data_IF_056487404907
#
_entry.id   IF_056487404907
#
_cell.length_a   1.000
_cell.length_b   1.000
_cell.length_c   1.000
_cell.angle_alpha   90.00
_cell.angle_beta   90.00
_cell.angle_gamma   90.00
#
_symmetry.space_group_name_H-M   'P 1'
#
loop_
_entity.id
_entity.type
_entity.pdbx_description
1 polymer ?
#
# COMPACT_ATOMS: atom_id res chain seq x y z
N UNK A 1 -34.86 -6.24 15.82
CA UNK A 1 -34.47 -6.80 14.48
C UNK A 1 -34.53 -5.75 13.50
N UNK A 2 -33.95 -4.52 13.22
CA UNK A 2 -34.17 -3.87 12.26
C UNK A 2 -32.85 -3.01 11.82
N UNK A 3 -32.01 -3.25 12.32
CA UNK A 3 -30.27 -3.05 12.41
C UNK A 3 -29.05 -3.48 11.35
N UNK A 4 -29.47 -4.63 10.50
CA UNK A 4 -28.92 -5.34 9.89
C UNK A 4 -28.28 -5.28 8.84
N UNK A 5 -29.84 -4.40 8.12
CA UNK A 5 -30.01 -4.34 6.55
C UNK A 5 -28.92 -3.22 5.43
N UNK A 6 -28.83 -2.66 6.76
CA UNK A 6 -28.02 -1.41 6.21
C UNK A 6 -26.31 -1.80 5.84
N UNK A 7 -26.04 -2.77 6.73
CA UNK A 7 -24.24 -3.42 6.65
C UNK A 7 -24.20 -4.07 5.34
N UNK A 8 -24.93 -4.78 4.54
CA UNK A 8 -25.03 -5.49 3.65
C UNK A 8 -24.83 -4.71 1.84
N UNK A 9 -25.34 -3.75 2.48
CA UNK A 9 -25.00 -2.92 1.32
C UNK A 9 -23.86 -1.58 0.91
N UNK A 10 -23.34 -2.01 2.36
CA UNK A 10 -21.77 -0.97 1.71
C UNK A 10 -21.34 -1.89 0.91
N UNK A 11 -20.47 -1.07 -0.23
CA UNK A 11 -19.34 -1.79 -1.04
C UNK A 11 -18.17 -2.39 -0.35
N UNK A 12 -17.68 -3.51 -1.34
CA UNK A 12 -16.21 -4.28 -0.67
C UNK A 12 -15.96 -4.29 -1.73
N UNK A 13 -14.28 -4.17 -1.66
CA UNK A 13 -13.14 -4.67 -3.08
C UNK A 13 -12.64 -5.51 -2.39
N UNK A 14 -12.42 -6.75 -2.60
CA UNK A 14 -11.43 -7.63 -2.42
C UNK A 14 -10.70 -7.66 -3.52
N UNK A 15 -9.25 -7.48 -3.06
CA UNK A 15 -7.90 -7.66 -3.63
C UNK A 15 -6.83 -8.58 -3.16
N UNK A 16 -7.30 -9.53 -4.27
CA UNK A 16 -5.96 -10.35 -3.63
C UNK A 16 -4.57 -10.48 -4.51
N UNK A 17 -3.69 -10.96 -4.22
CA UNK A 17 -2.35 -11.26 -3.94
C UNK A 17 -2.20 -12.64 -5.29
N UNK A 18 -2.81 -12.51 -6.16
CA UNK A 18 -2.63 -14.02 -6.90
C UNK A 18 -1.21 -14.37 -7.42
N UNK A 19 -0.37 -13.60 -7.64
CA UNK A 19 1.11 -13.46 -8.58
C UNK A 19 1.91 -13.19 -8.23
N UNK A 20 1.91 -12.18 -7.62
CA UNK A 20 3.09 -11.60 -7.01
C UNK A 20 3.07 -10.39 -8.32
N UNK A 21 4.33 -9.83 -8.28
CA UNK A 21 5.40 -8.60 -9.06
C UNK A 21 6.47 -8.85 -9.86
N UNK A 22 6.97 -8.64 -10.73
CA UNK A 22 8.32 -8.91 -11.41
C UNK A 22 9.53 -7.92 -10.50
N UNK A 23 8.76 -6.80 -10.19
CA UNK A 23 9.77 -6.02 -9.72
C UNK A 23 9.70 -6.18 -7.64
N UNK A 24 10.85 -5.30 -7.32
CA UNK A 24 10.76 -5.09 -5.85
C UNK A 24 11.36 -3.86 -5.29
N UNK A 25 10.36 -2.98 -5.79
CA UNK A 25 10.88 -1.67 -5.85
C UNK A 25 10.94 -1.36 -3.76
N UNK A 26 11.80 -0.41 -3.88
CA UNK A 26 11.93 0.19 -2.37
C UNK A 26 10.76 0.81 -1.87
N UNK A 27 10.24 1.54 -2.60
CA UNK A 27 8.81 2.46 -1.97
C UNK A 27 7.67 1.35 -2.01
N UNK A 28 7.60 -0.01 -2.45
CA UNK A 28 6.40 -0.96 -2.19
C UNK A 28 5.87 -0.68 -0.89
N UNK A 29 4.88 -0.42 -0.60
CA UNK A 29 4.17 -0.43 0.56
C UNK A 29 3.32 -1.57 1.41
N UNK A 30 3.64 -2.67 0.34
CA UNK A 30 3.60 -3.87 0.71
C UNK A 30 5.11 -5.03 1.26
N UNK A 31 6.05 -4.44 0.72
CA UNK A 31 7.54 -4.51 1.10
C UNK A 31 7.69 -5.72 0.34
N UNK A 32 8.80 -6.97 0.60
CA UNK A 32 9.32 -7.82 0.01
C UNK A 32 8.28 -8.86 0.21
N UNK A 33 6.97 -9.04 -0.29
CA UNK A 33 6.26 -10.29 -0.28
C UNK A 33 6.50 -11.10 -1.37
N UNK A 34 7.30 -12.41 -1.10
CA UNK A 34 7.71 -13.52 -2.15
C UNK A 34 6.36 -13.58 -3.12
N UNK A 35 6.43 -14.06 -4.57
CA UNK A 35 5.81 -14.68 -5.72
C UNK A 35 4.82 -15.37 -5.04
N UNK A 36 4.12 -16.04 -5.11
CA UNK A 36 3.06 -17.25 -4.29
C UNK A 36 2.10 -17.28 -5.98
N UNK A 37 1.77 -18.76 -5.93
CA UNK A 37 0.67 -18.50 -6.77
C UNK A 37 -0.83 -18.81 -6.38
N UNK A 38 -2.00 -18.16 -6.35
CA UNK A 38 -2.86 -18.61 -6.00
C UNK A 38 -3.97 -19.50 -7.26
N UNK A 39 -4.64 -20.30 -6.67
CA UNK A 39 -5.60 -21.20 -7.62
C UNK A 39 -7.14 -20.30 -7.81
N UNK A 40 -7.37 -20.57 -8.47
CA UNK A 40 -8.74 -19.79 -9.33
C UNK A 40 -10.29 -20.36 -8.10
N UNK A 41 -9.74 -21.64 -7.82
CA UNK A 41 -10.45 -21.98 -6.86
C UNK A 41 -10.18 -21.54 -5.71
N UNK A 42 -8.94 -20.86 -5.01
CA UNK A 42 -9.06 -20.28 -4.41
C UNK A 42 -9.63 -18.82 -3.73
N UNK A 43 -9.77 -17.93 -5.78
CA UNK A 43 -10.47 -16.77 -5.50
C UNK A 43 -12.08 -17.19 -5.42
N UNK A 44 -12.68 -17.99 -6.31
CA UNK A 44 -13.72 -18.68 -6.04
C UNK A 44 -14.26 -18.77 -4.49
N UNK A 45 -13.52 -19.47 -3.59
CA UNK A 45 -13.49 -19.91 -2.18
C UNK A 45 -13.55 -18.49 -1.33
N UNK A 46 -12.68 -17.38 -2.13
CA UNK A 46 -12.44 -16.08 -0.96
C UNK A 46 -14.14 -15.45 -1.56
N UNK A 47 -14.46 -15.22 -2.68
CA UNK A 47 -15.59 -14.68 -2.65
C UNK A 47 -17.16 -15.25 -2.80
N UNK A 48 -17.10 -16.42 -2.97
CA UNK A 48 -18.43 -17.34 -2.03
C UNK A 48 -18.58 -17.84 -0.79
N UNK A 49 -17.21 -16.84 -0.04
CA UNK A 49 -17.57 -16.84 1.64
C UNK A 49 -17.64 -15.41 1.91
N UNK A 50 -17.54 -14.53 1.67
CA UNK A 50 -17.72 -13.20 1.32
C UNK A 50 -19.40 -12.62 0.71
N UNK A 51 -20.01 -13.00 -0.38
CA UNK A 51 -21.50 -13.44 -0.86
C UNK A 51 -22.00 -13.79 0.36
N UNK A 52 -21.70 -14.68 1.24
CA UNK A 52 -22.62 -14.85 2.35
C UNK A 52 -23.32 -13.66 3.21
N UNK A 53 -22.53 -12.79 3.45
CA UNK A 53 -22.38 -11.52 4.24
C UNK A 53 -22.55 -10.26 3.57
N UNK A 54 -21.73 -10.39 2.57
CA UNK A 54 -21.81 -8.64 1.62
C UNK A 54 -22.78 -8.92 -0.11
N UNK A 55 -23.47 -7.74 0.01
CA UNK A 55 -24.40 -8.08 -1.48
C UNK A 55 -23.72 -7.34 -2.51
N UNK A 56 -22.74 -6.19 -2.54
CA UNK A 56 -21.74 -5.33 -3.37
C UNK A 56 -20.30 -5.53 -3.30
N UNK A 57 -20.20 -6.77 -4.09
CA UNK A 57 -18.27 -7.07 -4.37
C UNK A 57 -17.97 -6.47 -5.57
N UNK A 58 -16.79 -6.49 -5.49
CA UNK A 58 -16.01 -5.89 -6.55
C UNK A 58 -14.43 -6.83 -6.54
N UNK A 59 -14.19 -7.80 -7.38
CA UNK A 59 -13.02 -8.48 -7.01
C UNK A 59 -12.03 -8.29 -7.81
N UNK A 60 -10.86 -8.07 -7.59
CA UNK A 60 -9.50 -8.03 -8.23
C UNK A 60 -8.41 -9.09 -7.69
N UNK A 61 -7.85 -9.78 -8.54
CA UNK A 61 -6.66 -10.81 -9.04
C UNK A 61 -5.75 -10.26 -8.74
N UNK A 62 -5.21 -9.35 -8.35
CA UNK A 62 -4.01 -8.89 -8.49
C UNK A 62 -3.91 -7.49 -7.07
N UNK A 63 -3.40 -7.72 -6.26
CA UNK A 63 -2.36 -6.83 -5.12
C UNK A 63 -1.48 -5.46 -5.11
N UNK A 64 -1.02 -6.65 -6.26
CA UNK A 64 0.75 -5.92 -6.67
C UNK A 64 0.63 -4.70 -8.28
N UNK A 65 1.25 -6.16 -9.10
CA UNK A 65 1.58 -5.47 -10.02
C UNK A 65 0.40 -6.30 -11.54
N UNK A 66 -0.67 -5.50 -11.73
CA UNK A 66 -1.92 -5.96 -12.40
C UNK A 66 -1.29 -6.20 -13.83
N UNK A 67 -1.81 -7.58 -14.37
CA UNK A 67 -1.93 -8.38 -15.30
C UNK A 67 -0.53 -8.75 -15.79
N UNK A 68 0.28 -8.96 -14.47
CA UNK A 68 1.84 -9.75 -14.44
C UNK A 68 2.32 -10.60 -15.34
N UNK A 69 0.88 -11.75 -15.02
CA UNK A 69 0.71 -13.24 -15.57
C UNK A 69 0.58 -13.13 -17.47
N UNK A 70 0.57 -14.15 -18.34
CA UNK A 70 0.26 -14.57 -19.57
C UNK A 70 -0.51 -14.27 -19.38
N UNK A 71 -1.76 -14.80 -18.85
CA UNK A 71 -3.12 -15.09 -18.05
C UNK A 71 -3.89 -13.85 -17.83
N UNK A 72 -3.85 -12.80 -18.62
CA UNK A 72 -4.17 -11.64 -17.83
C UNK A 72 -5.64 -11.63 -18.76
N UNK A 73 -5.98 -12.02 -19.50
CA UNK A 73 -6.91 -12.25 -20.14
C UNK A 73 -8.03 -12.76 -19.97
N UNK A 74 -7.90 -14.11 -19.46
CA UNK A 74 -8.73 -15.22 -18.39
C UNK A 74 -8.81 -14.57 -16.92
N UNK A 75 -7.75 -14.02 -16.40
CA UNK A 75 -7.84 -13.29 -14.50
C UNK A 75 -9.14 -12.31 -15.06
N UNK A 76 -8.63 -11.33 -15.79
CA UNK A 76 -9.87 -10.14 -16.03
C UNK A 76 -11.72 -10.51 -16.15
N UNK A 77 -11.72 -11.57 -16.88
CA UNK A 77 -12.85 -12.45 -17.09
C UNK A 77 -13.11 -12.76 -16.00
N UNK A 78 -12.54 -13.54 -15.29
CA UNK A 78 -12.61 -14.42 -13.82
C UNK A 78 -13.09 -13.24 -12.82
N UNK A 79 -11.78 -12.02 -12.54
CA UNK A 79 -12.79 -10.96 -11.75
C UNK A 79 -14.01 -10.19 -11.97
N UNK A 80 -14.48 -10.38 -13.50
CA UNK A 80 -15.86 -9.59 -13.97
C UNK A 80 -16.55 -10.69 -13.34
N UNK A 81 -16.61 -12.31 -13.53
CA UNK A 81 -17.29 -13.80 -13.06
C UNK A 81 -17.22 -13.38 -11.50
N UNK A 82 -16.75 -13.28 -10.82
CA UNK A 82 -16.72 -13.17 -9.53
C UNK A 82 -17.41 -12.07 -9.03
N UNK A 83 -17.43 -11.05 -9.68
CA UNK A 83 -17.66 -9.81 -9.05
C UNK A 83 -19.44 -9.60 -8.92
N UNK A 84 -20.04 -9.42 -8.34
CA UNK A 84 -21.56 -8.25 -7.89
C UNK A 84 -21.86 -7.69 -8.69
N UNK A 85 -20.81 -6.37 -8.56
CA UNK A 85 -20.54 -4.98 -8.97
C UNK A 85 -18.93 -4.97 -10.36
N UNK A 86 -19.47 -4.27 -11.35
CA UNK A 86 -18.42 -4.75 -12.24
C UNK A 86 -17.22 -4.15 -11.85
N UNK A 87 -16.02 -4.84 -12.18
CA UNK A 87 -14.35 -4.02 -11.54
C UNK A 87 -13.76 -2.86 -12.50
N UNK A 88 -13.47 -1.96 -12.15
CA UNK A 88 -13.42 -0.96 -13.10
C UNK A 88 -11.23 -1.33 -13.44
N UNK A 89 -11.07 -0.46 -14.70
CA UNK A 89 -10.02 -0.84 -14.59
C UNK A 89 -9.35 0.92 -14.03
N UNK A 90 -8.17 0.36 -13.45
CA UNK A 90 -7.39 1.22 -12.67
C UNK A 90 -6.85 2.06 -13.44
N UNK A 91 -5.81 3.00 -13.62
CA UNK A 91 -5.08 3.65 -14.60
C UNK A 91 -3.44 3.10 -14.13
N UNK A 92 -3.73 1.54 -13.54
CA UNK A 92 -2.60 0.81 -13.64
C UNK A 92 -2.20 -0.25 -14.53
N UNK A 93 -1.49 -0.68 -15.28
CA UNK A 93 -1.13 -1.95 -15.66
C UNK A 93 0.42 -1.86 -15.76
N UNK A 94 0.69 -3.05 -16.42
CA UNK A 94 2.34 -3.97 -16.08
C UNK A 94 2.91 -2.88 -17.77
N UNK A 95 4.06 -2.15 -17.23
CA UNK A 95 4.73 -1.74 -17.66
C UNK A 95 5.98 -2.74 -18.48
N UNK A 96 6.36 -3.82 -17.44
CA UNK A 96 6.71 -5.00 -18.19
C UNK A 96 6.21 -5.67 -19.46
N UNK A 97 4.97 -5.48 -19.02
CA UNK A 97 4.23 -6.31 -20.30
C UNK A 97 3.90 -5.82 -21.53
N UNK A 98 3.87 -4.47 -21.42
CA UNK A 98 3.22 -2.95 -22.31
C UNK A 98 4.71 -3.39 -23.38
N UNK A 99 5.83 -3.53 -22.82
CA UNK A 99 6.89 -3.77 -23.70
C UNK A 99 7.00 -5.41 -24.29
N UNK A 100 6.64 -6.28 -24.24
CA UNK A 100 7.17 -7.10 -24.25
C UNK A 100 5.96 -8.03 -24.52
N UNK A 101 4.74 -7.74 -24.73
CA UNK A 101 3.19 -8.21 -25.42
C UNK A 101 2.42 -7.41 -26.00
N UNK A 102 2.68 -7.14 -27.43
CA UNK A 102 1.76 -6.56 -28.52
C UNK A 102 0.69 -6.72 -28.38
N UNK A 103 -0.12 -7.93 -28.04
CA UNK A 103 -1.76 -8.29 -27.67
C UNK A 103 -2.09 -7.75 -26.51
N UNK A 104 -1.22 -7.40 -25.19
CA UNK A 104 -1.37 -6.63 -24.30
C UNK A 104 -1.77 -5.70 -24.12
N UNK A 105 -0.97 -4.28 -25.27
CA UNK A 105 -1.78 -2.90 -25.43
C UNK A 105 -3.35 -3.11 -25.98
N UNK A 106 -3.41 -3.96 -27.07
CA UNK A 106 -4.79 -4.54 -27.72
C UNK A 106 -5.81 -4.34 -26.57
N UNK A 107 -5.37 -5.31 -25.45
CA UNK A 107 -6.08 -5.77 -24.36
C UNK A 107 -6.79 -4.30 -23.98
N UNK A 108 -5.47 -3.26 -23.39
CA UNK A 108 -6.22 -2.84 -22.23
C UNK A 108 -6.91 -1.82 -22.60
N UNK A 109 -7.02 -1.80 -24.65
CA UNK A 109 -7.83 -0.84 -25.39
C UNK A 109 -9.34 -1.25 -25.11
N UNK A 110 -9.41 -2.56 -25.60
CA UNK A 110 -10.57 -3.30 -25.09
C UNK A 110 -11.40 -3.28 -24.04
N UNK A 111 -10.36 -3.32 -22.80
CA UNK A 111 -11.18 -3.33 -21.21
C UNK A 111 -11.50 -1.69 -21.25
N UNK A 112 -10.88 -0.72 -22.17
CA UNK A 112 -11.32 0.70 -21.27
C UNK A 112 -10.16 1.31 -21.24
N UNK A 113 -8.88 1.08 -21.36
CA UNK A 113 -8.11 1.51 -20.48
C UNK A 113 -7.05 2.60 -21.40
N UNK A 114 -7.92 3.55 -20.85
CA UNK A 114 -7.83 5.08 -21.38
C UNK A 114 -6.26 6.08 -20.56
N UNK A 115 -5.82 5.66 -19.92
CA UNK A 115 -5.00 6.31 -18.91
C UNK A 115 -3.55 4.92 -18.14
N UNK A 116 -2.62 5.35 -18.51
CA UNK A 116 -1.41 4.24 -17.76
C UNK A 116 -0.35 5.05 -16.93
N UNK A 117 -0.43 4.98 -15.37
CA UNK A 117 0.58 5.48 -14.57
C UNK A 117 1.87 4.48 -14.54
N UNK A 118 2.60 5.50 -14.87
CA UNK A 118 4.31 5.05 -15.19
C UNK A 118 5.05 5.48 -13.90
N UNK A 119 5.80 4.91 -13.21
CA UNK A 119 6.05 5.46 -12.00
C UNK A 119 7.91 5.67 -11.95
N UNK A 120 8.47 7.04 -12.14
CA UNK A 120 9.75 6.87 -11.68
C UNK A 120 10.47 7.76 -10.68
N UNK A 121 11.74 6.97 -10.63
CA UNK A 121 12.55 7.89 -8.98
C UNK A 121 13.54 8.61 -9.66
N UNK A 122 14.07 9.25 -10.68
CA UNK A 122 14.95 9.63 -11.45
C UNK A 122 15.51 8.95 -12.60
N UNK A 123 16.53 9.55 -13.43
CA UNK A 123 17.14 8.69 -14.29
C UNK A 123 17.81 7.65 -14.35
N UNK A 124 17.90 6.70 -14.89
CA UNK A 124 18.37 5.46 -15.72
C UNK A 124 18.30 4.90 -14.04
N UNK A 125 20.02 5.17 -13.47
CA UNK A 125 20.44 4.45 -12.63
C UNK A 125 19.29 4.45 -11.29
N UNK A 126 18.92 5.51 -10.84
CA UNK A 126 18.21 5.81 -9.66
C UNK A 126 16.64 4.83 -9.85
N UNK A 127 16.27 4.94 -11.25
CA UNK A 127 14.74 4.18 -11.04
C UNK A 127 14.92 2.74 -11.48
N UNK A 128 16.15 2.56 -11.84
CA UNK A 128 16.24 0.75 -11.57
C UNK A 128 16.80 0.43 -10.37
N UNK A 129 17.20 0.88 -9.56
CA UNK A 129 17.46 0.90 -8.28
C UNK A 129 16.48 0.77 -7.46
N UNK A 130 15.36 1.71 -7.59
CA UNK A 130 14.30 1.62 -6.75
C UNK A 130 13.32 0.85 -7.45
N UNK A 131 13.14 0.65 -8.36
CA UNK A 131 12.11 -0.64 -9.05
C UNK A 131 12.97 -2.14 -8.80
N UNK A 132 13.93 -2.02 -8.21
CA UNK A 132 14.90 -3.51 -8.15
C UNK A 132 14.84 -4.19 -9.24
N UNK A 133 15.06 -3.53 -10.82
CA UNK A 133 14.92 -4.51 -11.68
C UNK A 133 16.07 -3.67 -12.96
N UNK A 134 16.91 -3.81 -13.53
CA UNK A 134 17.88 -3.15 -14.38
C UNK A 134 16.86 -3.15 -15.91
N UNK A 135 17.39 -2.15 -16.34
CA UNK A 135 16.48 -1.57 -17.44
C UNK A 135 15.18 -1.58 -17.39
N UNK A 136 14.35 -1.24 -15.84
CA UNK A 136 13.09 -0.82 -15.90
C UNK A 136 12.96 0.74 -16.08
N UNK A 137 13.81 1.34 -15.94
CA UNK A 137 13.86 2.90 -17.07
C UNK A 137 13.58 2.91 -18.75
N UNK A 138 14.47 2.19 -18.96
CA UNK A 138 14.25 2.22 -20.58
C UNK A 138 13.02 1.51 -20.73
N UNK A 139 12.84 0.84 -19.86
CA UNK A 139 10.96 -0.07 -20.57
C UNK A 139 10.26 1.34 -20.03
N UNK A 140 9.89 2.05 -19.02
CA UNK A 140 9.17 2.87 -18.95
C UNK A 140 8.76 3.85 -20.14
N UNK A 141 10.56 4.49 -20.46
CA UNK A 141 10.30 5.26 -21.58
C UNK A 141 9.72 4.33 -22.68
N UNK A 142 9.97 3.26 -23.26
CA UNK A 142 9.63 2.42 -24.24
C UNK A 142 8.09 2.37 -23.94
N UNK A 143 7.64 1.80 -22.90
CA UNK A 143 6.04 2.00 -22.46
C UNK A 143 5.55 2.92 -23.00
N UNK A 144 6.16 4.37 -22.62
CA UNK A 144 5.58 6.14 -22.91
C UNK A 144 5.00 6.01 -24.44
N UNK A 145 6.09 5.63 -25.09
CA UNK A 145 5.92 5.51 -26.35
C UNK A 145 4.98 4.58 -27.10
N UNK A 146 4.92 3.09 -26.79
CA UNK A 146 3.94 2.31 -27.36
C UNK A 146 2.30 3.13 -26.83
N UNK A 147 2.13 3.32 -25.53
CA UNK A 147 0.89 4.15 -24.89
C UNK A 147 0.48 5.27 -25.64
N UNK A 148 1.31 5.98 -25.96
CA UNK A 148 1.07 7.11 -27.17
C UNK A 148 0.67 6.73 -28.40
N UNK A 149 1.17 5.65 -29.08
CA UNK A 149 1.11 5.37 -30.68
C UNK A 149 -0.36 4.35 -30.39
N UNK A 150 -0.82 4.16 -29.15
CA UNK A 150 -2.04 3.35 -28.98
C UNK A 150 -3.01 4.52 -28.73
N UNK A 151 -3.02 5.65 -28.78
CA UNK A 151 -3.74 6.63 -28.27
C UNK A 151 -4.50 6.00 -26.75
N UNK A 152 -3.27 5.19 -25.51
CA UNK A 152 -3.44 5.29 -24.55
C UNK A 152 -2.51 6.44 -23.77
N UNK A 153 -3.00 7.23 -22.58
CA UNK A 153 -2.23 8.48 -22.23
C UNK A 153 -1.35 7.82 -21.44
N UNK A 154 -0.07 8.47 -21.35
CA UNK A 154 1.09 7.90 -20.45
C UNK A 154 0.87 9.09 -19.22
N UNK A 155 0.68 8.96 -17.59
CA UNK A 155 0.77 9.40 -16.72
C UNK A 155 2.24 9.36 -16.23
N UNK A 156 2.94 10.36 -15.83
CA UNK A 156 4.34 10.36 -15.23
C UNK A 156 4.19 10.57 -13.42
N UNK A 157 4.44 9.68 -12.92
CA UNK A 157 4.27 9.60 -11.60
C UNK A 157 5.92 9.56 -10.51
N UNK A 158 6.21 10.84 -10.46
CA UNK A 158 7.75 10.57 -9.83
C UNK A 158 7.76 10.71 -8.47
N UNK A 159 8.53 9.90 -8.04
CA UNK A 159 8.61 10.01 -6.60
C UNK A 159 10.37 10.78 -6.26
N UNK A 160 9.73 12.06 -5.44
CA UNK A 160 10.94 13.01 -4.91
C UNK A 160 11.36 12.29 -3.41
N UNK A 161 12.82 12.59 -3.45
CA UNK A 161 13.56 11.92 -1.89
C UNK A 161 14.88 12.60 -2.24
N UNK A 162 15.37 12.89 -0.59
CA UNK A 162 16.98 13.16 -0.60
C UNK A 162 17.86 12.84 -1.98
N UNK A 163 17.97 11.46 -2.25
CA UNK A 163 18.55 10.70 -2.71
C UNK A 163 19.12 11.26 -4.30
N UNK A 164 17.36 11.54 -4.78
CA UNK A 164 17.21 11.74 -6.45
C UNK A 164 16.76 13.38 -6.65
N UNK A 165 16.44 14.28 -5.81
CA UNK A 165 15.92 15.70 -5.95
C UNK A 165 17.03 16.55 -7.15
N UNK A 166 18.13 16.40 -7.33
CA UNK A 166 18.99 16.88 -8.14
C UNK A 166 18.31 15.99 -9.46
N UNK A 167 17.92 15.16 -9.64
CA UNK A 167 17.77 14.21 -11.14
C UNK A 167 16.51 14.49 -11.60
N UNK A 168 15.06 15.04 -10.47
CA UNK A 168 13.82 15.22 -10.62
C UNK A 168 13.57 16.33 -11.80
N UNK A 169 13.86 17.32 -12.06
CA UNK A 169 13.81 18.54 -13.06
C UNK A 169 14.05 17.90 -14.47
N UNK A 170 15.22 16.75 -14.29
CA UNK A 170 15.79 16.34 -15.91
C UNK A 170 14.69 15.48 -16.55
N UNK A 171 14.33 14.59 -15.55
CA UNK A 171 12.97 13.35 -15.59
C UNK A 171 11.42 14.40 -15.91
N UNK A 172 11.78 15.73 -15.60
CA UNK A 172 10.25 16.43 -15.49
C UNK A 172 10.35 16.66 -17.45
N UNK A 173 11.87 17.23 -17.64
CA UNK A 173 12.04 17.97 -18.84
C UNK A 173 11.90 16.91 -20.25
N UNK A 174 12.71 15.42 -19.61
CA UNK A 174 12.42 14.13 -20.46
C UNK A 174 10.62 13.81 -20.61
N UNK A 175 10.20 14.12 -20.01
CA UNK A 175 8.71 13.93 -20.10
C UNK A 175 7.90 14.82 -20.85
N UNK A 176 8.49 16.55 -20.77
CA UNK A 176 7.69 17.06 -21.74
C UNK A 176 8.47 17.25 -23.31
N UNK A 177 9.84 16.32 -22.93
CA UNK A 177 10.50 16.18 -24.73
C UNK A 177 9.45 15.43 -25.27
N UNK A 178 8.99 14.16 -24.74
CA UNK A 178 8.59 12.88 -24.86
C UNK A 178 6.76 13.26 -25.22
N UNK A 179 6.35 14.83 -24.83
CA UNK A 179 4.95 15.25 -24.74
C UNK A 179 3.82 14.23 -23.76
N UNK A 180 4.08 14.23 -22.64
CA UNK A 180 3.36 13.49 -21.83
C UNK A 180 2.69 14.53 -20.99
N UNK A 181 1.27 14.37 -21.19
CA UNK A 181 0.73 15.66 -20.64
C UNK A 181 0.70 15.77 -19.18
N UNK A 182 0.28 14.69 -18.80
CA UNK A 182 0.66 14.83 -17.30
C UNK A 182 1.41 13.82 -16.71
N UNK A 183 2.08 14.98 -15.82
CA UNK A 183 3.29 14.68 -14.59
C UNK A 183 3.07 14.83 -13.24
N UNK A 184 3.06 14.24 -12.48
CA UNK A 184 3.06 14.69 -11.49
C UNK A 184 4.34 14.29 -10.23
N UNK A 185 4.56 15.49 -9.23
CA UNK A 185 5.78 14.96 -8.27
C UNK A 185 5.32 14.35 -6.88
N UNK A 186 5.41 13.47 -5.98
CA UNK A 186 5.40 13.22 -4.71
C UNK A 186 6.42 12.69 -3.70
N UNK A 187 6.10 12.46 -2.73
CA UNK A 187 6.97 11.91 -1.68
C UNK A 187 6.89 10.68 -1.40
N UNK A 188 5.86 10.19 -1.97
CA UNK A 188 5.81 9.09 -1.45
C UNK A 188 5.11 9.10 -0.01
N UNK A 189 4.54 7.47 0.69
CA UNK A 189 4.51 7.24 1.99
C UNK A 189 5.77 6.68 2.71
N UNK A 190 6.01 6.77 3.91
CA UNK A 190 7.04 6.49 4.34
C UNK A 190 6.68 5.57 6.00
N UNK A 191 5.20 5.19 6.05
CA UNK A 191 4.50 3.97 6.94
C UNK A 191 4.77 2.59 6.54
N UNK A 192 4.57 2.15 7.79
CA UNK A 192 4.56 0.68 8.11
C UNK A 192 6.00 -0.15 7.18
N UNK A 193 5.89 -0.83 6.19
CA UNK A 193 7.08 -1.76 5.68
C UNK A 193 7.83 -0.35 4.89
N UNK A 194 7.69 0.93 5.04
CA UNK A 194 8.71 2.24 4.33
C UNK A 194 9.37 2.77 5.28
N UNK A 195 9.41 2.64 6.66
CA UNK A 195 10.01 3.37 7.70
C UNK A 195 11.06 3.40 7.16
N UNK A 196 12.08 2.63 6.53
CA UNK A 196 13.60 3.56 5.78
C UNK A 196 13.18 4.39 5.25
N UNK A 197 12.22 4.55 4.68
CA UNK A 197 12.03 6.20 3.51
C UNK A 197 11.92 7.38 4.26
N UNK A 198 11.95 7.38 5.71
CA UNK A 198 11.79 8.58 6.22
C UNK A 198 12.94 8.96 6.11
N UNK A 199 14.24 8.39 6.14
CA UNK A 199 15.79 8.52 6.68
C UNK A 199 15.98 9.59 5.31
N UNK A 200 15.25 9.32 4.38
CA UNK A 200 15.64 9.88 2.84
C UNK A 200 13.97 10.93 2.15
N UNK A 201 13.36 11.13 3.18
CA UNK A 201 12.37 11.95 2.79
C UNK A 201 13.12 13.45 2.75
N UNK A 202 12.47 14.11 1.52
CA UNK A 202 12.96 15.55 1.29
C UNK A 202 12.53 16.61 2.67
N UNK A 203 13.39 17.30 2.54
CA UNK A 203 13.37 18.33 3.29
C UNK A 203 12.85 19.72 2.41
N UNK A 204 11.29 20.58 2.92
CA UNK A 204 10.77 21.37 2.54
C UNK A 204 11.44 22.57 1.73
N UNK A 205 12.52 22.81 2.47
CA UNK A 205 13.42 24.21 1.94
C UNK A 205 14.29 23.30 0.70
N UNK A 206 14.33 22.25 0.54
CA UNK A 206 15.15 21.43 -0.65
C UNK A 206 14.76 21.22 -1.71
N UNK A 207 13.13 21.51 -1.76
CA UNK A 207 12.15 21.07 -2.93
C UNK A 207 12.56 22.32 -4.17
N UNK A 208 12.96 21.86 -5.11
CA UNK A 208 13.41 22.76 -6.23
C UNK A 208 11.90 23.65 -6.23
N UNK A 209 11.76 25.01 -6.47
CA UNK A 209 10.71 25.98 -6.88
C UNK A 209 10.58 25.68 -8.51
N UNK A 210 11.45 25.14 -9.31
CA UNK A 210 10.56 24.58 -10.84
C UNK A 210 10.34 23.51 -10.59
N UNK A 211 10.01 22.52 -9.69
CA UNK A 211 9.60 21.27 -9.17
C UNK A 211 7.81 21.52 -8.88
N UNK A 212 7.35 22.89 -8.22
CA UNK A 212 6.44 22.90 -7.29
C UNK A 212 5.15 22.98 -8.29
N UNK A 213 5.27 23.54 -9.24
CA UNK A 213 4.08 23.22 -10.49
C UNK A 213 3.43 21.64 -11.03
N UNK A 214 4.76 21.27 -10.72
CA UNK A 214 4.18 19.50 -11.02
C UNK A 214 4.38 18.84 -9.58
N UNK A 215 4.38 19.37 -8.23
CA UNK A 215 4.20 18.50 -7.17
C UNK A 215 2.58 18.60 -7.11
N UNK A 216 1.97 17.41 -6.47
CA UNK A 216 1.13 17.04 -6.09
C UNK A 216 0.46 17.40 -4.70
N UNK A 217 -0.39 18.20 -4.38
CA UNK A 217 -0.83 19.13 -3.34
C UNK A 217 -0.12 19.82 -2.40
N UNK A 218 0.86 20.16 -3.12
CA UNK A 218 2.09 21.15 -2.40
C UNK A 218 2.14 22.49 -1.23
N UNK A 219 0.75 23.00 -1.34
CA UNK A 219 0.14 23.84 -0.31
C UNK A 219 0.19 23.22 0.73
N UNK A 220 -0.51 21.97 0.48
CA UNK A 220 -1.36 20.85 1.82
C UNK A 220 0.20 20.36 2.87
N UNK A 221 1.14 20.38 2.30
CA UNK A 221 2.23 20.11 3.02
C UNK A 221 2.81 20.99 3.84
N UNK A 222 3.14 19.59 4.90
CA UNK A 222 3.55 20.50 6.35
C UNK A 222 4.99 20.22 6.53
N UNK A 223 6.11 20.83 6.98
CA UNK A 223 7.70 20.37 7.43
C UNK A 223 7.08 19.14 8.98
N UNK A 224 7.68 18.59 9.28
CA UNK A 224 7.31 17.47 10.23
C UNK A 224 7.57 18.61 11.89
N UNK A 225 8.20 18.97 11.23
CA UNK A 225 7.77 20.60 12.44
C UNK A 225 6.88 21.24 12.57
N UNK A 226 5.90 21.50 11.69
CA UNK A 226 4.72 22.21 12.01
C UNK A 226 3.62 20.86 12.22
N UNK A 227 3.59 19.54 11.55
CA UNK A 227 2.76 18.78 12.12
C UNK A 227 3.03 18.34 13.62
N UNK A 228 4.26 18.27 14.16
CA UNK A 228 4.35 17.86 15.48
C UNK A 228 3.77 19.46 16.57
N UNK A 229 3.75 20.36 15.86
CA UNK A 229 3.61 21.45 17.26
C UNK A 229 1.22 21.36 16.68
N UNK A 230 1.37 21.20 15.15
CA UNK A 230 -0.43 20.74 15.33
C UNK A 230 -0.95 19.83 16.31
N UNK A 231 -0.28 18.61 16.56
CA UNK A 231 -0.78 17.71 17.15
C UNK A 231 -0.29 17.66 18.38
N UNK A 232 0.00 18.23 19.09
CA UNK A 232 0.64 18.58 20.70
C UNK A 232 -0.55 19.31 21.09
N UNK A 233 -1.24 19.71 20.36
CA UNK A 233 -2.34 20.17 20.72
C UNK A 233 -3.81 19.75 20.48
N UNK A 234 -3.85 18.26 20.27
CA UNK A 234 -4.80 17.22 19.35
C UNK A 234 -4.90 16.14 20.20
N UNK A 235 -5.97 16.65 21.82
CA UNK A 235 -6.32 15.11 22.22
C UNK A 235 -6.96 14.14 22.07
N UNK A 236 -7.20 14.40 20.23
CA UNK A 236 -8.04 13.50 19.81
C UNK A 236 -7.49 12.00 19.30
N UNK A 237 -8.09 10.85 19.06
CA UNK A 237 -7.09 9.55 18.96
C UNK A 237 -7.64 9.45 17.52
N UNK A 238 -6.36 8.93 16.45
CA UNK A 238 -6.59 8.91 15.45
C UNK A 238 -7.04 7.40 14.53
N UNK A 239 -7.99 7.25 14.43
CA UNK A 239 -8.27 5.52 14.00
C UNK A 239 -8.63 5.42 12.55
N UNK A 240 -7.45 4.79 11.56
CA UNK A 240 -8.18 5.15 10.41
C UNK A 240 -9.04 4.20 10.29
N UNK A 241 -9.93 4.76 8.81
CA UNK A 241 -11.31 3.45 8.65
C UNK A 241 -12.10 4.34 7.50
N UNK A 242 -12.22 3.18 6.76
CA UNK A 242 -13.00 3.30 5.18
C UNK A 242 -13.98 4.40 5.45
N UNK A 243 -14.41 5.20 4.60
CA UNK A 243 -15.57 6.25 4.66
C UNK A 243 -16.68 5.98 3.86
N UNK A 244 -16.55 5.11 2.42
CA UNK A 244 -17.74 4.71 1.52
C UNK A 244 -17.73 3.83 1.15
N UNK A 245 -16.30 2.95 0.88
CA UNK A 245 -15.93 1.60 0.30
C UNK A 245 -15.19 1.00 1.41
N UNK A 246 -15.48 -0.32 1.41
CA UNK A 246 -14.61 -1.21 2.31
C UNK A 246 -13.48 -2.37 1.21
N UNK A 247 -11.96 -1.20 0.88
CA UNK A 247 -11.30 -2.36 0.52
C UNK A 247 -10.53 -3.55 1.55
N UNK A 248 -10.42 -4.95 1.18
CA UNK A 248 -9.56 -5.74 1.89
C UNK A 248 -8.22 -6.11 0.89
N UNK A 249 -7.53 -6.12 1.55
CA UNK A 249 -5.99 -6.95 0.62
C UNK A 249 -6.04 -8.17 1.55
N UNK A 250 -6.09 -9.57 0.59
CA UNK A 250 -5.95 -10.56 0.47
C UNK A 250 -4.66 -11.14 -0.04
N UNK A 251 -3.17 -11.59 0.82
CA UNK A 251 -1.99 -12.12 0.79
C UNK A 251 -2.42 -13.45 0.35
N UNK A 252 -0.96 -13.95 -0.29
CA UNK A 252 -1.01 -15.34 -0.80
C UNK A 252 -1.20 -16.60 0.30
N UNK A 253 -0.81 -15.99 1.47
CA UNK A 253 -0.91 -17.08 2.43
C UNK A 253 -3.03 -16.69 3.08
N UNK A 254 -3.64 -16.17 2.49
CA UNK A 254 -4.91 -15.79 2.97
C UNK A 254 -4.75 -15.18 3.96
N UNK A 255 -4.47 -14.26 4.52
CA UNK A 255 -4.44 -13.11 5.33
C UNK A 255 -5.25 -12.16 4.93
N UNK A 256 -5.62 -11.28 5.62
CA UNK A 256 -6.70 -10.64 5.34
C UNK A 256 -6.50 -8.95 6.03
N UNK A 257 -6.40 -7.70 5.34
CA UNK A 257 -5.76 -6.70 6.43
C UNK A 257 -6.69 -5.68 5.30
N UNK A 258 -6.90 -4.04 6.06
CA UNK A 258 -7.36 -3.14 5.75
C UNK A 258 -6.30 -2.70 4.30
N UNK A 259 -6.83 -1.97 3.35
CA UNK A 259 -6.13 -1.23 2.08
C UNK A 259 -5.51 0.54 2.65
N UNK A 260 -5.79 0.68 3.93
CA UNK A 260 -5.16 1.66 4.03
C UNK A 260 -3.77 2.34 4.97
N UNK A 261 -3.36 0.47 5.10
CA UNK A 261 -2.14 0.41 5.70
C UNK A 261 -1.22 -0.89 5.24
N UNK A 262 -0.18 -0.78 5.57
CA UNK A 262 0.99 -1.95 4.96
C UNK A 262 0.29 -3.11 5.94
N UNK A 263 0.30 -4.31 5.17
CA UNK A 263 0.20 -5.67 5.69
C UNK A 263 1.53 -6.07 7.10
N UNK A 264 0.91 -5.84 8.18
CA UNK A 264 1.53 -5.85 9.27
C UNK A 264 0.45 -6.84 10.26
N UNK A 265 1.56 -7.11 11.45
CA UNK A 265 0.56 -8.10 12.43
C UNK A 265 -0.46 -7.62 13.35
N UNK A 266 -0.52 -6.11 13.99
CA UNK A 266 -1.07 -5.14 14.39
C UNK A 266 -2.33 -5.12 13.67
N UNK A 267 -2.55 -5.18 12.24
CA UNK A 267 -3.67 -4.79 11.41
C UNK A 267 -4.05 -5.98 10.54
N UNK A 268 -3.99 -6.96 11.18
CA UNK A 268 -4.49 -8.50 10.41
C UNK A 268 -5.86 -8.49 11.31
N UNK A 269 -6.70 -8.19 9.94
CA UNK A 269 -8.25 -8.86 10.44
C UNK A 269 -8.38 -10.32 10.51
N UNK A 270 -7.96 -11.13 9.83
CA UNK A 270 -7.91 -12.68 10.10
C UNK A 270 -7.47 -13.35 8.74
N UNK A 271 -7.49 -14.50 8.89
CA UNK A 271 -6.65 -15.57 7.96
C UNK A 271 -8.60 -16.44 7.70
N UNK A 272 -8.80 -16.23 6.16
CA UNK A 272 -9.85 -17.10 5.90
C UNK A 272 -10.13 -18.52 5.55
N UNK A 273 -9.32 -19.05 5.90
CA UNK A 273 -8.72 -20.64 6.18
C UNK A 273 -9.32 -21.03 7.44
N UNK A 274 -9.00 -20.07 8.72
CA UNK A 274 -8.61 -20.51 9.75
C UNK A 274 -9.38 -19.97 10.99
N UNK A 275 -9.68 -18.63 10.55
CA UNK A 275 -10.95 -18.04 11.50
C UNK A 275 -12.48 -18.00 10.62
N UNK A 276 -13.29 -18.22 11.56
CA UNK A 276 -14.88 -17.96 10.90
C UNK A 276 -14.99 -16.74 10.12
N UNK A 277 -15.69 -16.66 9.34
CA UNK A 277 -16.78 -15.35 8.36
C UNK A 277 -17.21 -14.86 9.12
N UNK A 278 -17.97 -15.06 10.56
CA UNK A 278 -18.68 -14.46 11.44
C UNK A 278 -17.64 -13.16 12.22
N UNK A 279 -16.68 -13.90 12.47
CA UNK A 279 -15.38 -12.97 13.38
C UNK A 279 -15.15 -11.90 12.76
N UNK A 280 -14.49 -12.28 10.98
CA UNK A 280 -13.22 -11.32 10.07
C UNK A 280 -14.42 -10.57 9.75
N UNK A 281 -15.93 -10.80 9.64
CA UNK A 281 -16.86 -10.05 9.06
C UNK A 281 -17.45 -9.00 10.60
N UNK A 282 -17.24 -9.38 11.92
CA UNK A 282 -17.28 -8.95 12.75
C UNK A 282 -16.13 -7.51 12.51
N UNK A 283 -15.21 -8.20 12.79
CA UNK A 283 -13.81 -7.16 13.02
C UNK A 283 -14.02 -6.05 11.49
N UNK A 284 -14.26 -6.58 10.39
CA UNK A 284 -14.30 -5.70 9.00
C UNK A 284 -15.26 -4.49 9.65
N UNK A 285 -16.58 -4.97 10.05
CA UNK A 285 -17.91 -3.97 9.82
C UNK A 285 -17.18 -2.93 11.09
N UNK A 286 -16.58 -3.59 12.66
CA UNK A 286 -16.24 -2.78 13.32
C UNK A 286 -14.88 -2.25 13.42
N UNK A 287 -14.57 -1.93 12.15
CA UNK A 287 -12.90 -2.02 12.45
C UNK A 287 -12.18 -2.21 13.97
N UNK A 288 -12.71 -3.65 13.86
CA UNK A 288 -11.77 -3.65 15.50
C UNK A 288 -10.84 -4.71 15.24
N UNK A 289 -9.30 -4.67 14.80
CA UNK A 289 -8.11 -5.68 14.64
C UNK A 289 -7.36 -4.34 15.80
N UNK A 290 -6.28 -5.22 16.57
CA UNK A 290 -5.22 -4.79 17.09
C UNK A 290 -4.55 -3.17 17.04
N UNK A 291 -4.15 -2.80 15.91
CA UNK A 291 -4.02 -1.25 15.20
C UNK A 291 -5.01 -0.56 16.17
N UNK A 292 -6.21 -0.70 15.69
CA UNK A 292 -7.27 -0.12 15.87
C UNK A 292 -7.65 0.19 17.66
N UNK A 293 -7.58 -0.77 18.33
CA UNK A 293 -8.04 -0.79 19.38
C UNK A 293 -6.83 -0.04 20.19
N UNK A 294 -5.72 -0.32 19.86
CA UNK A 294 -4.20 0.59 20.31
C UNK A 294 -4.29 1.86 20.03
N UNK A 295 -4.74 2.72 18.95
CA UNK A 295 -5.56 3.90 17.73
C UNK A 295 -5.92 4.48 19.57
N UNK A 296 -7.18 3.69 19.45
CA UNK A 296 -8.12 4.34 20.53
C UNK A 296 -7.64 4.33 21.60
N UNK A 297 -6.61 3.93 22.06
CA UNK A 297 -6.29 4.21 23.49
C UNK A 297 -4.64 5.16 23.98
N UNK A 298 -4.46 5.96 22.72
CA UNK A 298 -3.43 6.95 22.97
C UNK A 298 -3.84 7.92 21.42
N UNK A 299 -3.84 9.14 22.33
CA UNK A 299 -3.71 10.91 21.60
C UNK A 299 -2.69 10.73 20.91
N UNK A 300 -3.30 11.75 19.95
CA UNK A 300 -2.41 12.29 19.09
C UNK A 300 -1.00 13.10 19.58
N UNK A 301 -1.35 13.92 20.51
CA UNK A 301 -0.61 14.99 21.41
C UNK A 301 0.36 13.82 21.96
N UNK A 302 0.04 12.45 22.53
CA UNK A 302 0.87 11.28 22.90
C UNK A 302 1.79 10.98 22.24
N UNK A 303 1.20 10.87 20.89
CA UNK A 303 2.40 10.20 19.37
C UNK A 303 3.27 11.22 19.36
N UNK A 304 2.53 12.40 19.05
CA UNK A 304 3.22 13.63 18.79
C UNK A 304 4.62 14.01 19.83
N UNK A 305 4.39 13.56 20.72
CA UNK A 305 5.54 13.97 21.89
C UNK A 305 6.39 12.87 21.94
N UNK A 306 5.85 11.49 21.92
CA UNK A 306 6.79 10.08 22.28
C UNK A 306 7.72 10.32 20.73
N UNK A 307 6.99 10.84 19.35
CA UNK A 307 7.36 10.33 18.59
C UNK A 307 8.14 11.29 17.19
N UNK A 308 7.41 12.68 17.36
CA UNK A 308 7.62 13.41 16.58
C UNK A 308 8.92 14.66 16.45
N UNK A 309 9.85 14.86 15.31
CA UNK A 309 10.69 15.26 15.67
C UNK A 309 10.76 16.95 15.33
N UNK A 310 11.11 17.68 16.35
CA UNK A 310 10.39 19.03 16.56
C UNK A 310 11.81 20.19 16.05
N UNK A 311 12.41 19.36 15.26
CA UNK A 311 13.48 20.10 14.06
C UNK A 311 13.88 19.35 12.93
N UNK A 312 12.56 18.72 12.43
CA UNK A 312 12.42 18.02 11.22
C UNK A 312 12.03 18.80 9.74
N UNK A 313 12.35 19.27 8.88
CA UNK A 313 12.21 19.99 7.88
C UNK A 313 11.65 19.09 6.65
N UNK A 314 11.29 17.60 7.20
CA UNK A 314 10.83 16.66 6.56
C UNK A 314 9.59 17.02 5.72
N UNK A 315 8.79 16.81 4.90
CA UNK A 315 7.25 17.24 4.31
C UNK A 315 6.51 16.05 4.35
N UNK A 316 5.48 16.33 4.88
CA UNK A 316 4.30 15.65 5.34
C UNK A 316 3.28 15.67 4.82
N UNK A 317 2.08 15.16 4.03
CA UNK A 317 0.81 15.72 4.58
C UNK A 317 0.40 15.36 5.89
N UNK A 318 -0.52 15.76 6.79
CA UNK A 318 -0.95 15.70 8.28
C UNK A 318 -1.63 14.36 8.48
N UNK A 319 -2.53 13.97 7.27
CA UNK A 319 -2.72 12.79 7.63
C UNK A 319 -1.92 11.55 7.38
N UNK A 320 -0.95 11.52 6.59
CA UNK A 320 -0.04 10.89 6.56
C UNK A 320 1.29 10.32 7.66
N UNK A 321 1.22 11.99 8.33
CA UNK A 321 2.08 11.73 9.78
C UNK A 321 1.30 11.13 10.82
N UNK A 322 0.13 11.31 10.79
CA UNK A 322 -0.37 10.73 12.02
C UNK A 322 -0.48 8.96 11.41
N UNK A 323 -0.37 8.58 10.42
CA UNK A 323 -0.27 7.40 10.11
C UNK A 323 1.11 6.53 10.42
N UNK A 324 1.76 7.71 10.13
CA UNK A 324 3.29 7.24 10.15
C UNK A 324 4.01 7.55 12.05
N UNK A 325 3.19 8.08 12.60
CA UNK A 325 3.10 8.18 13.87
C UNK A 325 2.67 6.92 14.83
N UNK A 326 1.20 6.82 14.55
CA UNK A 326 0.78 5.48 14.78
C UNK A 326 1.33 4.16 14.58
N UNK A 327 1.99 3.97 13.23
CA UNK A 327 2.28 3.01 12.63
C UNK A 327 3.86 2.57 13.61
N UNK A 328 4.65 3.47 13.80
CA UNK A 328 5.63 4.19 14.71
C UNK A 328 5.92 3.54 16.23
N UNK A 329 4.31 3.99 16.77
CA UNK A 329 4.19 3.03 18.17
C UNK A 329 3.85 1.84 18.33
N UNK A 330 2.94 1.20 17.11
CA UNK A 330 3.00 -0.12 16.80
C UNK A 330 4.33 -1.26 17.26
N UNK A 331 5.29 -0.34 16.12
CA UNK A 331 6.36 -0.90 15.89
C UNK A 331 7.16 -1.03 17.29
N UNK A 332 6.75 0.04 18.11
CA UNK A 332 7.76 0.16 19.36
C UNK A 332 7.22 -1.01 20.47
N UNK A 333 5.84 -1.52 20.31
CA UNK A 333 5.32 -1.98 21.20
C UNK A 333 5.48 -3.67 20.96
N UNK A 334 5.64 -3.92 19.49
CA UNK A 334 5.84 -4.75 19.47
C UNK A 334 7.48 -5.59 19.72
N UNK A 335 8.61 -4.83 19.51
CA UNK A 335 9.69 -5.02 19.78
C UNK A 335 9.98 -4.71 21.31
N UNK A 336 8.76 -4.08 22.30
CA UNK A 336 9.06 -4.52 23.47
C UNK A 336 8.71 -5.90 23.90
N UNK A 337 7.39 -6.17 22.86
CA UNK A 337 6.77 -8.29 23.43
C UNK A 337 7.96 -8.93 22.92
N UNK A 338 8.59 -8.67 21.67
CA UNK A 338 9.13 -9.54 21.48
C UNK A 338 10.50 -9.78 22.47
N UNK A 339 10.85 -8.97 23.11
CA UNK A 339 12.46 -8.51 24.15
C UNK A 339 11.66 -9.23 25.72
N UNK A 340 10.52 -9.31 25.79
CA UNK A 340 9.80 -9.68 26.77
C UNK A 340 9.91 -11.30 26.55
N UNK A 341 9.48 -11.94 25.64
CA UNK A 341 9.03 -13.06 25.28
C UNK A 341 10.57 -13.80 25.40
N UNK A 342 11.52 -12.83 24.85
CA UNK A 342 13.11 -13.40 24.92
C UNK A 342 13.71 -13.37 26.39
N UNK A 343 13.34 -12.49 27.50
CA UNK A 343 13.61 -12.58 28.80
C UNK A 343 12.87 -13.56 29.29
N UNK A 344 12.08 -13.88 29.30
CA UNK A 344 10.83 -14.60 29.72
C UNK A 344 11.47 -16.19 29.82
N UNK A 345 11.02 -16.80 28.41
CA UNK A 345 11.75 -18.12 27.81
C UNK A 345 13.01 -18.57 28.68
N UNK A 346 13.64 -18.03 29.21
CA UNK A 346 14.96 -18.48 29.93
C UNK A 346 14.80 -19.12 31.10
N UNK A 347 13.64 -18.01 31.74
CA UNK A 347 13.41 -18.08 33.02
C UNK A 347 12.16 -19.21 33.43
N UNK A 348 11.56 -19.51 32.42
CA UNK A 348 10.53 -20.57 32.58
C UNK A 348 11.31 -21.46 32.05
N UNK A 349 12.40 -22.16 30.95
CA UNK A 349 13.30 -23.25 31.19
C UNK A 349 13.76 -23.41 32.56
N UNK A 350 14.35 -22.24 33.53
CA UNK A 350 15.05 -22.86 34.75
C UNK A 350 13.73 -23.33 35.91
N UNK A 351 12.79 -22.34 35.83
CA UNK A 351 11.96 -22.86 36.82
C UNK A 351 11.26 -24.58 36.35
N UNK A 352 10.95 -24.44 35.25
CA UNK A 352 10.46 -25.91 34.65
C UNK A 352 11.67 -27.02 35.25
N UNK A 353 13.01 -26.76 34.91
CA UNK A 353 14.25 -27.65 35.45
C UNK A 353 14.31 -27.84 37.13
N UNK A 354 13.89 -27.19 37.79
CA UNK A 354 14.02 -26.40 39.22
C UNK A 354 12.46 -27.65 39.60
N UNK A 355 12.14 -27.34 39.32
CA UNK A 355 10.28 -28.16 39.32
C UNK A 355 10.35 -29.59 39.23
N UNK A 356 11.04 -30.08 38.11
CA UNK A 356 12.10 -31.58 38.08
C UNK A 356 12.83 -32.07 38.48
N UNK A 357 13.42 -31.22 39.82
CA UNK A 357 14.67 -31.43 40.38
C UNK A 357 13.82 -31.78 41.68
N UNK A 358 12.30 -30.97 42.30
CA UNK A 358 11.98 -31.24 43.31
C UNK A 358 10.55 -32.00 43.42
N UNK A 359 10.62 -32.62 41.99
CA UNK A 359 9.68 -34.01 42.43
C UNK A 359 10.16 -35.55 41.83
N UNK A 360 11.92 -35.22 41.99
CA UNK A 360 12.13 -36.18 42.29
C UNK A 360 13.09 -36.95 43.63
#
# INVERSE_FOLDING_TARGET
MSKNNDLNQIPISLVSDMYGCPNRCLHCWLGNLPNHVMKEEDAIFIVDEFKKYFENITYYSWLREPDFTSDYKNRWIMDNKLSTIKPMRFELASFYRIVRDKEYVKFLKEVGTAVVQLTFFGLKDLTDKYVGRIGAFEELIEATEILKANAIEPRWQIFINEENKDEIIKVIQLGEEMKVNKIFVHEGSCDGNNFNLYNIRIHKDEIPNEIIPYYLNYDELLTEEECVQILLKDESHYVPAYKEEIVINITSDFNLYFNYTSPDGAWLIGNIKKDSMDLIVKRILSNDVLATEIAKSITLSELASKYGNRNSKRVFALDDYKMYLLNKHLYALQNERHLWCLNILPLFSIICKILHIIVK
#
